data_IF_000246815677
#
_entry.id   IF_000246815677
#
_cell.length_a   1.000
_cell.length_b   1.000
_cell.length_c   1.000
_cell.angle_alpha   90.00
_cell.angle_beta   90.00
_cell.angle_gamma   90.00
#
_symmetry.space_group_name_H-M   'P 1'
#
loop_
_entity.id
_entity.type
_entity.pdbx_description
1 polymer ?
#
# COMPACT_ATOMS: atom_id res chain seq x y z
N UNK A 1 -21.40 -38.68 -0.20
CA UNK A 1 -20.08 -37.27 0.52
C UNK A 1 -18.78 -37.97 -0.08
N UNK A 2 -18.32 -38.81 -0.54
CA UNK A 2 -16.94 -38.85 -0.84
C UNK A 2 -16.40 -38.61 -2.44
N UNK A 3 -17.47 -37.95 -3.56
CA UNK A 3 -17.25 -37.67 -4.77
C UNK A 3 -16.83 -36.04 -5.00
N UNK A 4 -16.90 -35.79 -3.99
CA UNK A 4 -16.15 -34.21 -3.88
C UNK A 4 -14.78 -33.67 -3.69
N UNK A 5 -13.78 -34.33 -3.61
CA UNK A 5 -12.56 -34.81 -2.68
C UNK A 5 -12.08 -34.72 -4.39
N UNK A 6 -11.60 -35.41 -5.01
CA UNK A 6 -10.88 -35.65 -6.51
C UNK A 6 -11.23 -34.65 -7.68
N UNK A 7 -11.90 -33.88 -7.40
CA UNK A 7 -12.17 -32.78 -8.38
C UNK A 7 -11.72 -31.64 -8.39
N UNK A 8 -11.64 -31.55 -7.08
CA UNK A 8 -11.20 -29.96 -7.16
C UNK A 8 -9.67 -29.40 -7.35
N UNK A 9 -9.65 -29.53 -8.90
CA UNK A 9 -8.90 -28.97 -10.04
C UNK A 9 -7.34 -28.86 -9.62
N UNK A 10 -6.43 -29.48 -9.70
CA UNK A 10 -5.32 -29.13 -9.85
C UNK A 10 -4.49 -27.81 -10.54
N UNK A 11 -5.53 -27.34 -11.23
CA UNK A 11 -5.66 -25.93 -12.09
C UNK A 11 -5.95 -24.93 -11.12
N UNK A 12 -6.87 -24.92 -9.79
CA UNK A 12 -7.16 -24.15 -9.04
C UNK A 12 -5.86 -24.29 -7.70
N UNK A 13 -5.76 -25.21 -7.42
CA UNK A 13 -4.48 -25.63 -6.62
C UNK A 13 -3.17 -24.90 -7.04
N UNK A 14 -2.83 -25.30 -8.61
CA UNK A 14 -1.53 -24.16 -9.53
C UNK A 14 -1.78 -23.08 -9.33
N UNK A 15 -3.25 -22.56 -9.72
CA UNK A 15 -3.09 -20.97 -9.97
C UNK A 15 -3.24 -20.47 -8.12
N UNK A 16 -3.72 -21.10 -7.24
CA UNK A 16 -3.58 -20.86 -5.55
C UNK A 16 -1.98 -20.97 -5.45
N UNK A 17 -1.36 -21.75 -6.02
CA UNK A 17 0.08 -21.80 -5.34
C UNK A 17 0.91 -20.60 -6.18
N UNK A 18 0.61 -20.66 -7.34
CA UNK A 18 0.86 -19.24 -8.18
C UNK A 18 0.83 -18.12 -7.41
N UNK A 19 -0.34 -17.82 -6.84
CA UNK A 19 -1.31 -16.64 -6.09
C UNK A 19 -0.25 -16.52 -4.98
N UNK A 20 0.06 -17.60 -4.03
CA UNK A 20 0.56 -18.00 -2.92
C UNK A 20 2.38 -17.93 -3.18
N UNK A 21 2.71 -17.99 -4.06
CA UNK A 21 3.84 -17.93 -4.57
C UNK A 21 4.51 -16.40 -4.85
N UNK A 22 4.06 -15.82 -4.94
CA UNK A 22 3.90 -14.36 -4.98
C UNK A 22 2.83 -13.62 -3.94
N UNK A 23 2.43 -14.39 -3.48
CA UNK A 23 2.00 -13.56 -1.87
C UNK A 23 3.31 -13.94 -0.77
N UNK A 24 4.01 -15.25 -0.57
CA UNK A 24 5.02 -15.25 0.58
C UNK A 24 6.41 -14.26 0.21
N UNK A 25 6.55 -13.80 -1.31
CA UNK A 25 7.45 -12.45 -1.13
C UNK A 25 6.91 -11.62 -0.89
N UNK A 26 5.61 -11.14 -1.15
CA UNK A 26 5.05 -9.97 -0.38
C UNK A 26 5.29 -9.54 0.80
N UNK A 27 4.76 -10.78 1.60
CA UNK A 27 4.03 -10.89 2.50
C UNK A 27 5.47 -10.52 4.09
N UNK A 28 6.70 -10.81 3.57
CA UNK A 28 7.97 -10.65 4.31
C UNK A 28 8.33 -9.32 4.07
N UNK A 29 7.81 -8.86 2.70
CA UNK A 29 8.18 -6.90 2.84
C UNK A 29 6.71 -5.87 3.60
N UNK A 30 5.25 -6.89 3.76
CA UNK A 30 4.29 -6.11 4.27
C UNK A 30 4.08 -5.62 5.76
N UNK A 31 5.21 -6.87 6.59
CA UNK A 31 5.16 -6.76 7.76
C UNK A 31 6.42 -5.63 8.31
N UNK A 32 7.20 -5.36 7.25
CA UNK A 32 8.30 -4.38 7.60
C UNK A 32 7.65 -2.55 7.17
N UNK A 33 6.51 -2.80 6.35
CA UNK A 33 6.55 -1.73 6.11
C UNK A 33 5.27 -0.88 6.85
N UNK A 34 4.07 -2.05 7.15
CA UNK A 34 3.00 -1.39 7.44
C UNK A 34 1.50 -0.94 6.79
N UNK A 35 2.32 -1.41 5.19
CA UNK A 35 1.09 -1.24 4.12
C UNK A 35 0.31 -2.20 4.01
N UNK A 36 -0.56 -3.00 4.88
CA UNK A 36 -1.37 -3.82 5.23
C UNK A 36 -3.06 -3.38 4.63
N UNK A 37 -2.86 -2.23 4.57
CA UNK A 37 -4.21 -1.70 4.44
C UNK A 37 -4.02 -1.71 2.79
N UNK A 38 -3.09 -0.85 2.40
CA UNK A 38 -3.05 -1.31 0.73
C UNK A 38 -3.24 -2.34 0.01
N UNK A 39 -2.37 -3.27 0.40
CA UNK A 39 -2.24 -4.45 0.21
C UNK A 39 -3.59 -5.09 0.14
N UNK A 40 -4.49 -5.01 1.14
CA UNK A 40 -5.75 -5.69 1.02
C UNK A 40 -6.97 -5.27 -0.10
N UNK A 41 -6.78 -3.45 -0.01
CA UNK A 41 -6.90 -3.48 -1.06
C UNK A 41 -7.33 -3.44 -2.36
N UNK A 42 -6.05 -3.46 -2.87
CA UNK A 42 -5.16 -3.77 -3.85
C UNK A 42 -5.63 -4.95 -4.38
N UNK A 43 -5.67 -6.27 -3.28
CA UNK A 43 -6.36 -7.01 -3.80
C UNK A 43 -7.87 -7.47 -3.82
N UNK A 44 -8.46 -6.91 -2.87
CA UNK A 44 -9.59 -6.72 -3.73
C UNK A 44 -10.30 -6.16 -4.72
N UNK A 45 -9.67 -4.74 -5.17
CA UNK A 45 -9.24 -4.16 -6.41
C UNK A 45 -9.11 -5.54 -7.66
N UNK A 46 -7.84 -5.74 -7.83
CA UNK A 46 -7.34 -7.49 -8.38
C UNK A 46 -8.72 -7.79 -9.08
N UNK A 47 -9.23 -8.81 -7.82
CA UNK A 47 -10.13 -9.74 -8.17
C UNK A 47 -11.04 -9.45 -8.75
N UNK A 48 -11.46 -8.01 -8.78
CA UNK A 48 -12.77 -7.52 -9.39
C UNK A 48 -11.89 -7.04 -10.88
N UNK A 49 -11.34 -6.40 -11.06
CA UNK A 49 -10.41 -6.01 -12.69
C UNK A 49 -10.29 -6.92 -13.43
N UNK A 50 -9.91 -8.56 -12.77
CA UNK A 50 -9.74 -9.91 -13.15
C UNK A 50 -11.15 -10.56 -13.87
N UNK A 51 -12.51 -10.18 -12.92
CA UNK A 51 -13.65 -10.74 -13.22
C UNK A 51 -14.40 -9.68 -14.66
N UNK A 52 -13.87 -8.74 -14.18
CA UNK A 52 -14.71 -7.22 -15.26
C UNK A 52 -14.16 -7.65 -16.48
N UNK A 53 -12.81 -7.62 -16.52
CA UNK A 53 -12.24 -7.13 -17.72
C UNK A 53 -12.11 -8.91 -18.49
N UNK A 54 -12.59 -10.14 -18.40
CA UNK A 54 -12.31 -11.73 -18.10
C UNK A 54 -10.50 -11.78 -18.20
N UNK A 55 -9.13 -11.16 -17.37
CA UNK A 55 -8.07 -11.28 -17.50
C UNK A 55 -7.07 -11.74 -16.86
N UNK A 56 -6.42 -13.27 -16.93
CA UNK A 56 -6.42 -13.96 -16.23
C UNK A 56 -5.26 -13.91 -15.12
N UNK A 57 -4.21 -13.40 -16.07
CA UNK A 57 -2.94 -12.90 -15.60
C UNK A 57 -2.92 -11.31 -15.31
N UNK A 58 -3.35 -10.72 -14.80
CA UNK A 58 -3.15 -9.30 -14.41
C UNK A 58 -2.52 -9.26 -13.13
N UNK A 59 -1.22 -8.31 -13.13
CA UNK A 59 -0.48 -8.29 -12.20
C UNK A 59 -0.99 -6.78 -11.52
N UNK A 60 -1.42 -6.50 -10.45
CA UNK A 60 -0.73 -4.78 -10.54
C UNK A 60 0.18 -4.49 -9.04
N UNK A 61 0.64 -3.22 -9.03
CA UNK A 61 1.52 -3.06 -8.52
C UNK A 61 1.40 -2.17 -7.42
N UNK A 62 1.65 -2.67 -5.94
CA UNK A 62 1.16 -1.98 -4.61
C UNK A 62 2.19 -1.32 -4.61
N UNK A 63 3.62 -1.08 -4.65
CA UNK A 63 4.71 -0.14 -4.05
C UNK A 63 3.93 1.16 -4.72
N UNK A 64 3.74 1.30 -5.93
CA UNK A 64 3.31 2.52 -6.89
C UNK A 64 2.50 3.19 -6.17
N UNK A 65 1.28 2.62 -4.87
CA UNK A 65 0.74 3.77 -4.78
C UNK A 65 1.44 3.69 -2.93
N UNK A 66 2.25 2.81 -2.31
CA UNK A 66 2.92 3.35 -1.45
C UNK A 66 4.04 4.38 -1.47
N UNK A 67 4.71 4.72 -2.36
CA UNK A 67 5.29 5.29 -3.04
C UNK A 67 4.53 6.78 -2.81
N UNK A 68 3.56 7.29 -3.50
CA UNK A 68 2.49 8.17 -3.30
C UNK A 68 2.26 9.01 -2.25
N UNK A 69 1.34 7.47 -1.35
CA UNK A 69 1.28 7.56 -0.05
C UNK A 69 2.53 8.37 0.61
N UNK A 70 3.53 7.79 0.48
CA UNK A 70 4.98 8.58 0.87
C UNK A 70 5.19 10.07 0.89
N UNK A 71 4.95 10.29 -0.63
CA UNK A 71 5.13 11.64 -0.91
C UNK A 71 3.65 12.56 -0.51
N UNK A 72 1.95 12.17 -0.40
CA UNK A 72 1.13 12.86 0.06
C UNK A 72 1.26 13.09 1.43
N UNK A 73 1.77 12.07 2.23
CA UNK A 73 1.99 12.38 3.96
C UNK A 73 2.65 13.50 4.29
N UNK A 74 3.97 13.89 4.11
CA UNK A 74 4.59 14.88 4.64
C UNK A 74 3.92 16.01 3.71
N UNK A 75 3.09 16.08 2.43
CA UNK A 75 2.19 17.46 2.19
C UNK A 75 1.15 17.33 3.29
N UNK A 76 0.53 16.48 3.41
CA UNK A 76 -0.54 16.39 4.53
C UNK A 76 -0.12 17.13 6.16
N UNK A 77 0.86 16.65 6.57
CA UNK A 77 1.21 17.22 7.82
C UNK A 77 1.54 18.20 7.96
N UNK A 78 2.43 18.68 7.00
CA UNK A 78 2.70 19.64 6.95
C UNK A 78 1.63 21.00 6.93
N UNK A 79 0.58 20.81 6.23
CA UNK A 79 -1.03 21.19 6.20
C UNK A 79 -1.69 21.24 6.95
N UNK A 80 -1.20 20.58 8.28
CA UNK A 80 -2.03 20.01 9.29
C UNK A 80 -1.07 21.25 10.68
N UNK A 81 0.38 21.07 10.21
CA UNK A 81 1.27 22.40 11.14
C UNK A 81 0.65 22.96 10.91
N UNK A 82 0.62 23.96 9.85
CA UNK A 82 -0.01 25.33 9.25
C UNK A 82 -0.96 25.56 9.66
N UNK A 83 -2.24 24.68 9.80
CA UNK A 83 -3.73 24.93 10.29
C UNK A 83 -3.73 25.00 12.07
N UNK A 84 -2.36 24.27 12.37
CA UNK A 84 -2.55 24.48 13.93
C UNK A 84 -1.34 25.48 14.48
N UNK A 85 -0.61 26.07 13.77
CA UNK A 85 0.38 27.26 14.13
C UNK A 85 -0.11 28.32 14.95
N UNK A 86 -1.52 28.60 15.13
CA UNK A 86 -2.23 29.41 16.50
C UNK A 86 -2.27 29.10 17.64
N UNK A 87 -2.40 27.12 17.70
CA UNK A 87 -2.59 26.13 18.87
C UNK A 87 -1.17 26.03 19.85
N UNK A 88 -1.09 25.96 21.03
CA UNK A 88 0.00 25.55 22.16
C UNK A 88 1.10 24.71 21.50
N UNK A 89 1.96 24.74 21.18
CA UNK A 89 3.39 23.93 21.21
C UNK A 89 2.89 22.11 22.26
N UNK A 90 2.36 22.57 23.58
CA UNK A 90 2.42 21.92 24.23
C UNK A 90 0.80 20.97 24.02
N UNK A 91 0.17 21.65 23.39
CA UNK A 91 -0.86 20.97 23.26
C UNK A 91 -1.13 19.55 22.97
N UNK A 92 -2.30 19.09 23.09
CA UNK A 92 -2.36 17.29 22.76
C UNK A 92 -2.59 17.11 20.99
N UNK A 93 -2.82 18.25 20.16
CA UNK A 93 -3.63 18.25 19.12
C UNK A 93 -1.33 18.44 18.40
N UNK A 94 -0.85 19.45 18.67
CA UNK A 94 0.57 19.41 17.88
C UNK A 94 1.67 18.63 18.37
N UNK A 95 1.27 17.97 19.75
CA UNK A 95 2.04 17.10 20.19
C UNK A 95 1.76 15.67 19.68
N UNK A 96 0.08 15.56 19.23
CA UNK A 96 0.01 14.02 18.23
C UNK A 96 0.27 14.16 16.82
N UNK A 97 0.45 15.47 16.14
CA UNK A 97 1.23 15.70 14.37
C UNK A 97 2.58 15.36 14.95
N UNK A 98 3.38 15.62 15.64
CA UNK A 98 4.73 15.21 15.84
C UNK A 98 5.36 14.11 16.41
N UNK A 99 4.51 13.53 16.94
CA UNK A 99 4.78 11.99 17.47
C UNK A 99 4.88 11.14 16.69
N UNK A 100 3.86 10.91 14.99
CA UNK A 100 4.39 10.28 13.98
C UNK A 100 3.79 10.83 12.51
N UNK A 101 4.88 11.81 12.43
CA UNK A 101 4.42 13.15 11.36
C UNK A 101 4.17 12.06 9.74
N UNK A 102 4.72 10.67 9.91
CA UNK A 102 4.87 10.50 8.48
C UNK A 102 4.33 8.79 8.36
N UNK A 103 3.74 8.72 9.39
CA UNK A 103 3.25 7.18 10.25
C UNK A 103 2.75 5.82 8.66
N UNK A 104 3.05 4.84 9.44
CA UNK A 104 2.96 3.51 8.07
C UNK A 104 1.56 3.32 7.72
N UNK A 105 0.94 3.80 8.95
CA UNK A 105 -1.08 2.85 8.72
C UNK A 105 -1.53 3.68 7.64
N UNK A 106 -2.67 3.11 7.23
CA UNK A 106 -3.93 3.96 6.59
C UNK A 106 -5.12 3.60 6.88
N UNK A 107 -5.90 4.25 6.26
CA UNK A 107 -7.31 3.96 6.06
C UNK A 107 -7.96 3.43 4.51
N UNK A 108 -9.27 2.95 4.70
CA UNK A 108 -9.65 3.32 3.30
C UNK A 108 -9.55 4.07 1.98
N UNK A 109 -10.13 4.90 2.94
CA UNK A 109 -10.36 6.45 2.72
C UNK A 109 -8.90 7.22 1.44
N UNK A 110 -8.06 7.26 2.33
CA UNK A 110 -6.82 7.09 1.81
C UNK A 110 -6.62 6.73 0.94
N UNK A 111 -6.58 5.04 0.69
CA UNK A 111 -5.90 4.55 -0.16
C UNK A 111 -7.47 4.81 -1.97
N UNK A 112 -8.42 5.02 -1.47
CA UNK A 112 -9.18 5.85 -2.60
C UNK A 112 -8.76 6.83 -2.86
N UNK A 113 -8.65 7.71 -2.08
CA UNK A 113 -8.29 9.20 -2.48
C UNK A 113 -6.85 9.06 -3.47
N UNK A 114 -5.76 8.27 -2.97
CA UNK A 114 -4.25 7.60 -3.82
C UNK A 114 -5.14 6.92 -5.12
N UNK A 115 -5.88 6.17 -5.25
CA UNK A 115 -6.24 5.33 -6.66
C UNK A 115 -6.89 6.89 -7.70
N UNK A 116 -7.79 7.00 -7.18
CA UNK A 116 -8.75 8.31 -7.68
C UNK A 116 -7.47 9.64 -8.20
N UNK A 117 -6.45 9.83 -7.39
CA UNK A 117 -5.82 10.75 -7.56
C UNK A 117 -4.41 10.38 -8.56
N UNK A 118 -3.60 9.35 -8.69
CA UNK A 118 -2.80 8.11 -9.30
C UNK A 118 -3.22 7.09 -10.33
N UNK A 119 -4.77 6.58 -10.08
CA UNK A 119 -4.76 5.82 -10.64
C UNK A 119 -4.29 4.31 -10.43
N UNK A 120 -4.18 3.12 -10.73
CA UNK A 120 -3.14 2.10 -10.38
C UNK A 120 -2.50 1.59 -12.02
N UNK A 121 -1.60 0.75 -11.34
CA UNK A 121 -0.79 0.73 -13.05
C UNK A 121 -0.40 -0.91 -12.79
N UNK A 122 -0.22 -1.49 -13.71
CA UNK A 122 0.36 -2.89 -14.21
C UNK A 122 1.79 -3.30 -13.66
N UNK A 123 2.16 -4.49 -13.48
CA UNK A 123 3.73 -4.55 -12.84
C UNK A 123 4.20 -4.44 -14.64
N UNK A 124 3.54 -4.92 -15.53
CA UNK A 124 4.27 -4.87 -16.70
C UNK A 124 4.64 -3.50 -17.10
N UNK A 125 3.51 -2.29 -16.96
CA UNK A 125 4.15 -1.29 -17.76
C UNK A 125 5.13 -0.40 -16.55
N UNK A 126 5.38 -1.35 -15.17
CA UNK A 126 6.12 -0.50 -14.22
C UNK A 126 7.03 -1.36 -13.49
N UNK A 127 7.75 -2.35 -14.41
CA UNK A 127 8.43 -3.75 -13.58
C UNK A 127 9.53 -3.16 -12.66
N UNK A 128 10.73 -2.15 -13.36
CA UNK A 128 12.09 -1.88 -13.06
C UNK A 128 12.16 -1.61 -11.43
N UNK A 129 10.99 -0.79 -10.81
CA UNK A 129 11.14 -0.05 -9.92
C UNK A 129 10.58 -0.11 -9.09
N UNK A 130 10.66 -1.68 -8.44
CA UNK A 130 9.52 -2.24 -7.13
C UNK A 130 10.25 -1.69 -6.03
N UNK A 131 12.25 -2.24 -6.14
CA UNK A 131 13.29 -2.08 -4.70
C UNK A 131 13.51 -1.22 -4.70
N UNK A 132 13.33 0.25 -5.73
CA UNK A 132 13.37 1.50 -5.31
C UNK A 132 12.60 2.66 -4.06
N UNK A 133 10.91 1.83 -4.54
CA UNK A 133 10.15 2.17 -3.99
C UNK A 133 9.51 1.77 -2.60
N UNK A 134 10.66 1.23 -2.46
CA UNK A 134 10.04 0.63 -0.70
C UNK A 134 11.41 1.02 0.41
N UNK A 135 12.55 1.41 -0.48
CA UNK A 135 13.10 1.66 0.63
C UNK A 135 13.27 2.61 1.54
N UNK A 136 13.30 1.85 2.72
CA UNK A 136 13.80 2.35 4.48
C UNK A 136 14.74 3.72 4.43
N UNK A 137 15.41 4.18 3.01
CA UNK A 137 15.74 5.22 3.16
C UNK A 137 15.40 6.30 2.77
N UNK A 138 14.58 6.18 2.20
CA UNK A 138 13.42 7.37 1.48
C UNK A 138 12.31 7.81 3.24
N UNK A 139 12.30 6.65 4.00
CA UNK A 139 11.47 7.24 5.05
C UNK A 139 12.84 7.93 5.71
N UNK A 140 13.61 7.54 6.50
CA UNK A 140 14.59 8.42 6.90
C UNK A 140 14.77 9.83 6.69
N UNK A 141 15.04 9.77 5.24
CA UNK A 141 15.52 10.97 5.24
C UNK A 141 14.19 11.74 4.91
N UNK A 142 12.96 11.96 4.46
CA UNK A 142 11.60 11.82 4.43
C UNK A 142 11.62 12.64 6.64
N UNK A 143 11.55 11.53 7.33
CA UNK A 143 11.91 11.81 8.65
C UNK A 143 12.70 12.87 9.35
N UNK A 144 14.16 13.17 8.83
CA UNK A 144 15.13 13.63 9.14
C UNK A 144 14.71 14.99 8.61
N UNK A 145 13.91 15.31 7.80
CA UNK A 145 13.86 16.77 7.17
C UNK A 145 12.17 17.33 7.92
N UNK A 146 11.38 16.19 8.40
CA UNK A 146 10.52 16.54 8.62
C UNK A 146 10.39 17.57 10.71
N UNK A 147 11.16 16.23 11.29
CA UNK A 147 11.71 16.61 12.43
C UNK A 147 12.45 17.96 12.71
N UNK A 148 12.21 18.81 13.24
CA UNK A 148 13.06 19.91 13.17
C UNK A 148 13.77 19.81 14.79
#
# INVERSE_FOLDING_TARGET
LDSYKDGFDTDIKNKLATLTILHESYTNALGNFGCCWIFAGFNMLHQKMMKEYNVKNLKLLWPYLFFYNKLERPNWFLENIFKALDKDLNGHIVQYLLNDPIGNGGQWDMLAALINKYGVVSKEAYSEIFDTLTSKEIKKLLMSKLHV
#
